data_IF_247378768725
#
_entry.id   IF_247378768725
#
_cell.length_a   1.000
_cell.length_b   1.000
_cell.length_c   1.000
_cell.angle_alpha   90.00
_cell.angle_beta   90.00
_cell.angle_gamma   90.00
#
_symmetry.space_group_name_H-M   'P 1'
#
loop_
_entity.id
_entity.type
_entity.pdbx_description
1 polymer ?
#
# COMPACT_ATOMS: atom_id res chain seq x y z
N UNK A 1 2.72 -12.55 13.28
CA UNK A 1 1.47 -12.84 12.37
C UNK A 1 0.89 -11.93 13.42
N UNK A 2 0.43 -11.80 15.00
CA UNK A 2 -0.24 -11.12 15.44
C UNK A 2 -0.20 -9.64 15.01
N UNK A 3 0.57 -8.86 14.34
CA UNK A 3 0.68 -7.52 13.90
C UNK A 3 -0.45 -7.27 12.98
N UNK A 4 -0.90 -8.36 12.09
CA UNK A 4 -2.09 -8.19 11.19
C UNK A 4 -3.02 -8.65 11.62
N UNK A 5 -4.50 -8.06 11.03
CA UNK A 5 -5.94 -8.20 11.56
C UNK A 5 -5.80 -10.32 11.04
N UNK A 6 -6.35 -10.90 11.85
CA UNK A 6 -6.58 -12.21 11.67
C UNK A 6 -7.20 -12.71 10.31
N UNK A 7 -8.43 -12.06 9.55
CA UNK A 7 -9.09 -11.62 8.79
C UNK A 7 -7.82 -12.18 7.19
N UNK A 8 -6.66 -11.74 7.62
CA UNK A 8 -5.54 -11.40 6.59
C UNK A 8 -4.60 -12.59 7.04
N UNK A 9 -4.87 -13.58 7.99
CA UNK A 9 -3.77 -14.30 8.43
C UNK A 9 -3.69 -15.69 7.18
N UNK A 10 -4.47 -15.99 6.39
CA UNK A 10 -4.94 -17.43 5.68
C UNK A 10 -4.50 -16.66 4.42
N UNK A 11 -4.22 -15.48 4.27
CA UNK A 11 -3.57 -14.50 2.95
C UNK A 11 -2.12 -14.46 2.55
N UNK A 12 -1.81 -14.62 4.12
CA UNK A 12 0.06 -14.30 4.26
C UNK A 12 0.80 -14.81 3.60
N UNK A 13 1.29 -15.10 2.51
CA UNK A 13 2.04 -16.09 2.09
C UNK A 13 3.55 -15.86 2.46
N UNK A 14 4.00 -14.93 2.81
CA UNK A 14 5.98 -14.58 3.15
C UNK A 14 5.79 -13.40 4.32
N UNK A 15 6.72 -13.53 4.99
CA UNK A 15 6.99 -12.14 5.67
C UNK A 15 8.24 -12.10 5.32
N UNK A 16 9.32 -10.75 5.32
CA UNK A 16 10.40 -10.28 5.27
C UNK A 16 10.94 -9.76 6.39
N UNK A 17 11.70 -9.98 7.29
CA UNK A 17 12.20 -8.69 8.68
C UNK A 17 13.38 -8.15 7.53
N UNK A 18 13.42 -6.52 7.73
CA UNK A 18 14.35 -5.76 7.40
C UNK A 18 14.94 -5.23 8.33
N UNK A 19 16.51 -4.64 8.29
CA UNK A 19 17.18 -3.52 9.10
C UNK A 19 16.24 -2.65 9.76
N UNK A 20 16.36 -2.07 11.17
CA UNK A 20 15.46 -0.88 11.78
C UNK A 20 16.57 0.33 11.95
N UNK A 21 17.30 0.66 10.53
CA UNK A 21 18.25 1.58 10.38
C UNK A 21 17.61 2.87 9.94
N UNK A 22 16.25 2.81 10.43
CA UNK A 22 15.76 3.93 9.55
C UNK A 22 15.42 4.26 7.82
N UNK A 23 15.84 3.25 6.99
CA UNK A 23 15.56 3.13 5.80
C UNK A 23 14.58 1.50 5.54
N UNK A 24 14.34 1.49 6.76
CA UNK A 24 13.20 -0.17 6.52
C UNK A 24 12.20 0.03 5.92
N UNK A 25 11.41 1.40 5.94
CA UNK A 25 10.64 1.03 4.70
C UNK A 25 11.24 1.56 3.12
N UNK A 26 11.82 1.77 2.71
CA UNK A 26 12.35 1.61 1.54
C UNK A 26 13.03 0.31 1.00
N UNK A 27 13.57 -0.58 2.46
CA UNK A 27 14.49 -1.78 2.33
C UNK A 27 12.66 -2.88 2.18
N UNK A 28 11.60 -2.17 2.81
CA UNK A 28 10.50 -3.38 2.66
C UNK A 28 10.09 -3.46 1.41
N UNK A 29 10.06 -2.07 0.63
CA UNK A 29 9.66 -1.65 -0.63
C UNK A 29 10.45 -2.65 -1.94
N UNK A 30 11.75 -2.86 -1.21
CA UNK A 30 12.63 -3.58 -2.42
C UNK A 30 12.02 -4.89 -2.75
N UNK A 31 11.73 -5.86 -1.18
CA UNK A 31 11.44 -7.17 -0.71
C UNK A 31 10.10 -7.31 -2.07
N UNK A 32 8.86 -6.22 -2.18
CA UNK A 32 7.51 -6.30 -2.43
C UNK A 32 8.17 -6.28 -4.10
N UNK A 33 8.60 -5.37 -4.52
CA UNK A 33 9.20 -4.99 -5.80
C UNK A 33 9.50 -6.35 -6.31
N UNK A 34 10.57 -7.12 -5.47
CA UNK A 34 11.34 -8.25 -6.15
C UNK A 34 12.52 -7.72 -6.64
N UNK A 35 13.11 -6.29 -6.09
CA UNK A 35 14.35 -6.23 -6.15
C UNK A 35 15.25 -6.37 -5.60
N UNK A 36 16.66 -6.31 -5.66
CA UNK A 36 17.56 -6.75 -5.22
C UNK A 36 17.75 -6.41 -3.47
N UNK A 37 18.07 -6.45 -2.64
CA UNK A 37 17.95 -6.18 -1.07
C UNK A 37 18.74 -5.10 -0.86
N UNK A 38 19.99 -4.73 -1.91
CA UNK A 38 20.89 -3.07 -1.65
C UNK A 38 20.38 -2.49 -2.40
N UNK A 39 19.55 -2.47 -3.54
CA UNK A 39 18.56 -1.21 -4.54
C UNK A 39 17.69 -0.52 -3.46
N UNK A 40 18.04 -0.36 -2.11
CA UNK A 40 16.90 0.68 -1.24
C UNK A 40 17.12 1.43 -1.65
N UNK A 41 17.97 2.13 -1.92
CA UNK A 41 18.49 3.57 -1.81
C UNK A 41 18.05 3.91 -3.42
N UNK A 42 17.31 3.30 -4.13
CA UNK A 42 16.85 3.66 -5.44
C UNK A 42 15.65 4.04 -5.32
N UNK A 43 14.75 3.02 -4.20
CA UNK A 43 13.62 3.39 -3.99
C UNK A 43 13.10 4.96 -3.55
N UNK A 44 14.21 5.20 -2.85
CA UNK A 44 14.34 6.97 -2.25
C UNK A 44 14.60 7.85 -3.52
N UNK A 45 15.57 7.50 -4.38
CA UNK A 45 15.59 8.29 -5.87
C UNK A 45 14.49 8.37 -6.35
N UNK A 46 13.98 7.38 -6.63
CA UNK A 46 12.97 7.57 -7.41
C UNK A 46 11.41 7.93 -6.61
N UNK A 47 11.05 8.27 -5.88
CA UNK A 47 10.36 8.79 -4.63
C UNK A 47 10.42 10.15 -4.68
N UNK A 48 11.61 10.81 -4.75
CA UNK A 48 12.14 11.87 -4.74
C UNK A 48 11.87 12.66 -6.50
N UNK A 49 12.38 11.58 -7.60
CA UNK A 49 11.56 11.92 -8.48
C UNK A 49 10.24 12.37 -9.20
N UNK A 50 9.74 11.17 -8.44
CA UNK A 50 8.36 11.78 -8.24
C UNK A 50 7.58 12.68 -7.87
N UNK A 51 8.25 13.03 -7.14
CA UNK A 51 7.90 14.30 -6.19
C UNK A 51 7.64 15.58 -7.24
N UNK A 52 9.31 15.41 -7.46
CA UNK A 52 9.56 16.93 -8.22
C UNK A 52 8.64 17.05 -9.95
N UNK A 53 8.57 15.71 -10.29
CA UNK A 53 7.92 15.92 -10.96
C UNK A 53 6.62 16.23 -11.04
N UNK A 54 5.62 15.51 -10.15
CA UNK A 54 4.43 15.69 -9.42
C UNK A 54 4.07 16.86 -8.83
N UNK A 55 4.52 18.32 -8.43
CA UNK A 55 4.97 18.79 -7.03
C UNK A 55 3.69 19.03 -6.94
N UNK A 56 2.64 19.48 -8.10
CA UNK A 56 1.49 20.68 -8.06
C UNK A 56 0.53 19.38 -7.58
N UNK A 57 0.61 17.99 -7.59
CA UNK A 57 -0.41 17.02 -7.61
C UNK A 57 -0.37 16.75 -6.07
N UNK A 58 1.01 16.81 -5.27
CA UNK A 58 1.41 15.98 -4.61
C UNK A 58 1.50 16.92 -3.20
N UNK A 59 1.36 19.01 -3.61
CA UNK A 59 0.93 20.37 -2.59
C UNK A 59 2.45 19.74 -1.43
N UNK A 60 1.81 20.32 -0.13
CA UNK A 60 2.51 20.33 0.71
C UNK A 60 2.47 18.82 1.53
N UNK A 61 3.46 17.91 0.87
CA UNK A 61 3.44 16.60 1.62
C UNK A 61 4.27 16.59 2.45
N UNK A 62 3.73 16.35 3.97
CA UNK A 62 4.20 15.73 5.02
C UNK A 62 4.57 14.87 6.03
N UNK A 63 3.38 14.40 5.04
CA UNK A 63 3.29 12.34 5.99
C UNK A 63 3.44 11.31 5.51
N UNK A 64 3.32 10.38 6.25
CA UNK A 64 3.94 9.11 6.09
C UNK A 64 3.06 8.31 4.70
N UNK A 65 1.42 8.81 5.47
CA UNK A 65 0.43 8.55 4.21
C UNK A 65 0.54 9.02 3.11
N UNK A 66 1.53 9.52 2.41
CA UNK A 66 1.56 10.94 0.96
C UNK A 66 3.12 9.88 0.77
N UNK A 67 3.75 9.17 1.78
CA UNK A 67 5.07 8.28 0.88
C UNK A 67 3.94 7.46 0.23
N UNK A 68 3.33 6.50 1.16
CA UNK A 68 2.02 5.27 0.64
C UNK A 68 2.21 5.84 -0.41
N UNK A 69 1.15 7.34 -0.82
CA UNK A 69 0.71 7.30 -2.16
C UNK A 69 1.73 7.70 -2.98
N UNK A 70 2.90 8.16 -2.74
CA UNK A 70 4.10 7.99 -3.68
C UNK A 70 4.62 6.80 -4.67
N UNK A 71 5.21 5.82 -3.51
CA UNK A 71 4.84 4.31 -3.82
C UNK A 71 3.99 3.89 -4.81
N UNK A 72 2.87 4.33 -4.44
CA UNK A 72 1.58 3.83 -5.06
C UNK A 72 1.65 4.01 -6.68
N UNK A 73 1.70 5.50 -6.58
CA UNK A 73 1.96 6.10 -7.98
C UNK A 73 3.08 5.83 -8.49
N UNK A 74 4.35 6.01 -8.00
CA UNK A 74 5.36 5.59 -8.72
C UNK A 74 5.58 4.42 -9.64
N UNK A 75 5.37 3.31 -8.42
CA UNK A 75 5.51 1.94 -9.14
C UNK A 75 4.31 1.10 -9.66
N UNK A 76 2.60 2.38 -10.09
CA UNK A 76 1.80 1.31 -10.07
C UNK A 76 1.57 -0.02 -9.56
N UNK A 77 1.51 -0.02 -8.13
CA UNK A 77 1.13 -0.75 -7.50
C UNK A 77 -0.06 -0.32 -6.56
N UNK A 78 -0.41 -1.68 -5.66
CA UNK A 78 -2.08 -1.22 -5.08
C UNK A 78 -0.73 -1.37 -3.30
N UNK A 79 -0.67 -0.36 -2.72
CA UNK A 79 -0.16 -0.70 -1.46
C UNK A 79 -1.18 -0.36 0.09
N UNK A 80 -1.19 -1.49 0.49
CA UNK A 80 -2.05 -1.74 2.33
C UNK A 80 -0.81 -1.00 3.30
N UNK A 81 -1.10 0.18 3.49
CA UNK A 81 -0.51 0.31 5.12
C UNK A 81 -0.97 -0.26 6.23
N UNK A 82 -0.67 -1.25 6.94
CA UNK A 82 -1.52 -1.53 8.25
C UNK A 82 -0.44 -1.17 9.51
N UNK A 83 -1.70 -0.94 10.44
CA UNK A 83 -0.80 0.00 11.56
C UNK A 83 -1.65 -0.54 12.46
N UNK A 84 -1.40 -0.34 13.77
CA UNK A 84 -2.35 -0.69 15.38
C UNK A 84 -3.57 0.46 15.54
N UNK A 85 -3.43 1.42 14.70
CA UNK A 85 -4.46 2.81 14.98
C UNK A 85 -5.28 2.27 13.21
N UNK A 86 -4.96 2.52 12.27
CA UNK A 86 -5.08 2.72 11.17
C UNK A 86 -4.90 1.97 9.92
N UNK A 87 -5.18 0.70 8.91
CA UNK A 87 -5.40 0.08 7.93
C UNK A 87 -6.26 0.70 6.46
N UNK A 88 -4.95 0.90 5.76
CA UNK A 88 -5.71 1.68 4.70
C UNK A 88 -4.93 1.10 3.36
N UNK A 89 -5.70 1.50 2.26
CA UNK A 89 -5.16 1.53 0.76
C UNK A 89 -4.76 2.49 -0.13
N UNK A 90 -3.43 2.70 -0.81
CA UNK A 90 -3.21 3.44 -1.50
C UNK A 90 -2.97 3.43 -2.70
N UNK A 91 -3.46 4.41 -3.69
CA UNK A 91 -3.67 3.57 -5.19
C UNK A 91 -2.55 4.68 -5.88
N UNK A 92 -1.91 4.39 -7.30
CA UNK A 92 -1.57 5.24 -8.29
C UNK A 92 -2.44 6.60 -8.17
N UNK A 93 -2.36 7.69 -7.85
CA UNK A 93 -3.25 9.33 -8.73
C UNK A 93 -3.52 9.17 -10.32
N UNK A 94 -2.88 8.26 -10.62
CA UNK A 94 -2.86 8.77 -12.02
C UNK A 94 -2.55 7.43 -13.26
N UNK A 95 -2.45 6.55 -13.02
CA UNK A 95 -1.89 4.82 -13.40
C UNK A 95 -3.44 4.02 -13.27
N UNK A 96 -3.65 3.55 -13.56
CA UNK A 96 -4.82 2.46 -13.72
C UNK A 96 -4.21 1.25 -12.90
N UNK A 97 -4.42 0.77 -11.97
CA UNK A 97 -3.41 -0.35 -11.38
C UNK A 97 -3.59 -1.53 -12.26
N UNK A 98 -2.71 -2.76 -12.10
CA UNK A 98 -2.83 -3.60 -13.56
C UNK A 98 -4.17 -4.36 -12.78
N UNK A 99 -4.53 -5.02 -13.15
CA UNK A 99 -6.00 -5.91 -13.10
C UNK A 99 -5.63 -6.80 -11.83
N UNK A 100 -6.42 -7.11 -11.13
CA UNK A 100 -6.40 -8.04 -9.64
C UNK A 100 -5.56 -9.17 -9.62
N UNK A 101 -5.02 -9.64 -10.86
CA UNK A 101 -5.09 -11.25 -11.19
C UNK A 101 -2.68 -10.51 -11.44
N UNK A 102 -2.94 -9.59 -11.26
CA UNK A 102 -1.81 -9.23 -11.71
C UNK A 102 -0.94 -7.98 -10.49
N UNK A 103 -1.96 -7.08 -10.39
CA UNK A 103 -2.08 -5.95 -9.19
C UNK A 103 -0.69 -6.64 -8.28
N UNK A 104 -0.03 -6.10 -7.96
CA UNK A 104 1.35 -6.10 -6.98
C UNK A 104 0.61 -5.22 -5.29
N UNK A 105 -0.03 -6.03 -4.84
CA UNK A 105 -0.49 -6.02 -3.37
C UNK A 105 0.46 -5.89 -1.88
N UNK A 106 0.73 -4.73 -1.81
CA UNK A 106 1.97 -4.62 -1.05
C UNK A 106 1.63 -4.69 0.59
N UNK A 107 1.71 -5.43 1.54
CA UNK A 107 1.75 -4.61 3.27
C UNK A 107 2.98 -4.24 3.67
N UNK A 108 2.43 -3.23 4.43
CA UNK A 108 3.66 -3.07 5.88
C UNK A 108 2.93 -1.93 6.77
N UNK A 109 3.59 -2.71 7.92
CA UNK A 109 3.39 -2.67 9.09
C UNK A 109 4.45 -1.44 10.14
N UNK A 110 3.63 -0.63 10.54
CA UNK A 110 4.39 0.48 11.38
C UNK A 110 5.40 0.20 12.14
N UNK A 111 5.85 -1.05 12.68
CA UNK A 111 6.94 -1.60 13.44
C UNK A 111 8.14 -2.11 13.20
N UNK A 112 7.88 -3.19 11.85
CA UNK A 112 8.80 -3.47 11.29
C UNK A 112 8.55 -3.48 9.78
N UNK A 113 9.27 -3.62 9.21
CA UNK A 113 8.85 -3.09 7.56
C UNK A 113 9.22 -4.42 7.06
N UNK A 114 7.70 -4.92 6.81
CA UNK A 114 7.25 -6.68 6.93
C UNK A 114 6.57 -6.34 5.37
N UNK A 115 7.69 -6.35 4.05
CA UNK A 115 6.94 -7.11 2.85
C UNK A 115 6.33 -8.62 2.76
N UNK A 116 4.94 -8.00 1.32
CA UNK A 116 4.29 -8.71 1.19
C UNK A 116 3.70 -9.30 -0.40
N UNK A 117 3.46 -10.31 -0.34
CA UNK A 117 2.75 -11.17 -2.35
C UNK A 117 1.71 -11.99 -2.23
N UNK A 118 0.94 -11.18 -2.71
CA UNK A 118 -0.78 -11.12 -3.03
C UNK A 118 -1.44 -12.23 -2.23
N UNK A 119 -2.62 -12.06 -2.54
CA UNK A 119 -4.00 -13.21 -2.97
C UNK A 119 -4.90 -12.31 -3.42
N UNK A 120 -5.45 -12.42 -4.50
CA UNK A 120 -6.68 -12.02 -5.43
C UNK A 120 -7.71 -11.52 -4.53
N UNK A 121 -7.86 -12.54 -3.47
CA UNK A 121 -9.44 -13.04 -2.99
C UNK A 121 -9.72 -12.10 -1.38
N UNK A 122 -7.90 -11.52 -1.09
CA UNK A 122 -8.06 -11.17 0.43
C UNK A 122 -8.71 -10.24 0.57
N UNK A 123 -9.61 -9.68 1.81
CA UNK A 123 -10.27 -8.18 2.25
C UNK A 123 -9.14 -6.92 1.79
N UNK A 124 -9.42 -6.07 1.49
CA UNK A 124 -9.43 -4.93 1.11
C UNK A 124 -9.41 -3.72 2.48
N UNK A 125 -8.13 -3.29 3.46
CA UNK A 125 -8.33 -1.92 3.93
C UNK A 125 -9.13 -0.78 2.95
N UNK A 126 -9.76 0.29 3.40
CA UNK A 126 -10.06 1.46 3.16
C UNK A 126 -9.49 1.94 2.49
N UNK A 127 -9.72 2.66 0.69
CA UNK A 127 -8.88 3.50 0.20
C UNK A 127 -8.53 4.64 0.77
N UNK A 128 -7.43 5.41 0.95
CA UNK A 128 -7.45 6.79 1.63
C UNK A 128 -8.38 7.76 1.42
N UNK A 129 -9.33 8.25 2.06
CA UNK A 129 -9.72 9.75 1.72
C UNK A 129 -8.79 10.80 0.71
N UNK A 130 -7.63 10.89 0.75
CA UNK A 130 -6.65 11.63 0.26
C UNK A 130 -6.35 11.35 -1.36
N UNK A 131 -6.76 10.01 -1.89
CA UNK A 131 -6.93 9.60 -3.07
C UNK A 131 -8.00 10.23 -4.20
N UNK A 132 -9.43 9.61 -3.04
CA UNK A 132 -10.39 10.65 -3.48
C UNK A 132 -10.46 12.12 -3.98
N UNK A 133 -9.56 12.99 -3.37
CA UNK A 133 -9.22 14.18 -3.91
C UNK A 133 -8.02 14.33 -4.56
N UNK A 134 -7.33 13.87 -4.81
CA UNK A 134 -5.74 14.23 -5.38
C UNK A 134 -6.02 13.40 -7.16
N UNK A 135 -7.14 12.19 -7.24
CA UNK A 135 -6.55 11.23 -7.95
C UNK A 135 -6.81 11.92 -9.62
N UNK A 136 -6.78 11.60 -10.53
CA UNK A 136 -7.03 12.36 -12.32
C UNK A 136 -8.45 11.43 -12.24
N UNK A 137 -9.08 12.28 -13.30
CA UNK A 137 -10.36 11.24 -13.51
C UNK A 137 -10.47 10.02 -14.43
N UNK A 138 -9.47 10.18 -15.33
CA UNK A 138 -8.99 8.81 -15.48
C UNK A 138 -8.61 7.36 -14.77
N UNK A 139 -8.91 7.72 -13.44
CA UNK A 139 -8.57 6.31 -12.94
C UNK A 139 -9.60 6.07 -12.28
N UNK A 140 -10.77 6.85 -11.85
CA UNK A 140 -11.93 6.78 -11.23
C UNK A 140 -12.61 5.27 -11.23
N UNK A 141 -12.51 4.85 -12.51
CA UNK A 141 -13.38 3.66 -12.29
C UNK A 141 -12.43 2.56 -11.85
N UNK A 142 -11.44 2.38 -11.82
CA UNK A 142 -10.11 1.52 -11.35
C UNK A 142 -10.89 0.88 -9.76
N UNK A 143 -11.84 1.99 -9.28
CA UNK A 143 -12.36 1.23 -7.95
C UNK A 143 -12.97 0.26 -7.89
N UNK A 144 -13.76 -0.18 -9.06
CA UNK A 144 -15.00 -1.15 -9.37
C UNK A 144 -14.03 -1.90 -8.70
N UNK A 145 -13.20 -2.94 -9.64
CA UNK A 145 -12.49 -3.98 -9.42
C UNK A 145 -11.97 -4.25 -7.84
N UNK A 146 -12.67 -3.76 -7.11
CA UNK A 146 -12.25 -3.41 -5.42
C UNK A 146 -12.91 -3.63 -4.39
N UNK A 147 -14.10 -2.73 -5.04
CA UNK A 147 -15.77 -2.95 -4.33
C UNK A 147 -16.03 -3.96 -3.13
N UNK A 148 -16.04 -5.43 -3.55
CA UNK A 148 -16.29 -6.60 -2.87
C UNK A 148 -15.61 -7.18 -2.04
N UNK A 149 -13.97 -6.65 -2.04
CA UNK A 149 -13.06 -6.64 -0.89
C UNK A 149 -13.00 -5.86 -0.07
N UNK A 150 -13.58 -4.15 -0.41
CA UNK A 150 -13.36 -3.47 0.41
C UNK A 150 -14.78 -3.37 1.33
N UNK A 151 -16.26 -4.33 1.11
CA UNK A 151 -17.14 -4.42 1.75
C UNK A 151 -16.66 -5.51 3.21
N UNK A 152 -16.18 -7.06 2.33
CA UNK A 152 -15.67 -7.70 2.81
C UNK A 152 -14.79 -7.25 4.32
N UNK A 153 -13.95 -6.38 4.07
CA UNK A 153 -12.88 -6.27 5.04
C UNK A 153 -14.04 -5.17 6.00
N UNK A 154 -14.84 -4.27 5.27
CA UNK A 154 -15.77 -3.21 6.39
C UNK A 154 -16.74 -4.56 7.22
N UNK A 155 -17.37 -5.66 6.61
CA UNK A 155 -18.28 -6.33 7.84
C UNK A 155 -17.33 -7.22 8.67
N UNK A 156 -16.05 -7.70 7.87
CA UNK A 156 -14.82 -7.73 9.48
C UNK A 156 -14.46 -6.97 10.14
N UNK A 157 -14.59 -5.89 9.79
CA UNK A 157 -14.26 -4.93 10.98
C UNK A 157 -15.31 -4.47 11.88
N UNK A 158 -16.89 -4.66 11.35
CA UNK A 158 -17.39 -4.30 12.38
C UNK A 158 -17.80 -5.12 12.99
N UNK A 159 -18.04 -7.18 12.64
CA UNK A 159 -18.36 -7.79 13.64
C UNK A 159 -16.82 -8.23 14.33
N UNK A 160 -15.83 -7.70 14.38
CA UNK A 160 -14.68 -7.81 15.09
C UNK A 160 -14.51 -7.07 16.51
N UNK A 161 -15.55 -5.64 16.35
CA UNK A 161 -16.10 -4.58 17.72
C UNK A 161 -17.43 -4.84 18.46
N UNK A 162 -18.09 -5.77 18.06
CA UNK A 162 -19.03 -6.13 18.44
C UNK A 162 -19.47 -7.93 18.85
N UNK A 163 -18.59 -7.94 19.35
CA UNK A 163 -18.23 -9.13 20.00
C UNK A 163 -17.56 -9.47 21.34
#
# INVERSE_FOLDING_TARGET
MNEFPKVLHPYIKQVYDVEGDGHCGFRAIVYCLRLHKDEWYKIRVNLMEELETHTTEYGDIAAFSDTCVLIASRYNVVLHCFSRHTNTTHLSLWSTPPPTHECIAIAIVLVYARARRRVPDAVMPPITPQWIQRRRPCVVECVTQYIERLHMYNHYYHSSFHG
#
